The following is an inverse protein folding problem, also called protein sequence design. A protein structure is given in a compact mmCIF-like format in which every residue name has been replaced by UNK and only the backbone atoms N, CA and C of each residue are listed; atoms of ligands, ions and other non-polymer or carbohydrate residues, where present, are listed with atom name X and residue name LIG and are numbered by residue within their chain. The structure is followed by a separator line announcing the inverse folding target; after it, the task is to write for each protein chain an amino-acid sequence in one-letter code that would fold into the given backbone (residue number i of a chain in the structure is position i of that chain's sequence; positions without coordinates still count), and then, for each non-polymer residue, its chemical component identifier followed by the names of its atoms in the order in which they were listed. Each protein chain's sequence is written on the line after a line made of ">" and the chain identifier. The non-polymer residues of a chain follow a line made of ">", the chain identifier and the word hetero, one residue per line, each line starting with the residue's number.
data_IF_703389446939
#
_entry.id   IF_703389446939
#
_cell.length_a   1.000
_cell.length_b   1.000
_cell.length_c   1.000
_cell.angle_alpha   90.00
_cell.angle_beta   90.00
_cell.angle_gamma   90.00
#
_symmetry.space_group_name_H-M   'P 1'
#
loop_
_entity.id
_entity.type
_entity.pdbx_description
1 polymer ?
#
# COMPACT_ATOMS: atom_id res chain seq x y z
N UNK A 1 -1.59 0.24 13.80
CA UNK A 1 -1.66 1.06 12.59
C UNK A 1 -1.05 0.43 11.86
N UNK A 2 -1.78 0.52 10.57
CA UNK A 2 -1.34 -0.24 9.08
C UNK A 2 0.05 -0.20 8.39
N UNK A 3 0.95 0.99 8.98
CA UNK A 3 2.09 1.77 8.65
C UNK A 3 2.74 1.87 9.96
N UNK A 4 1.94 1.51 10.91
CA UNK A 4 2.79 2.10 12.27
C UNK A 4 4.33 1.07 12.47
N UNK A 5 4.09 -0.15 12.03
CA UNK A 5 5.14 -1.09 12.73
C UNK A 5 6.68 -1.03 11.82
N UNK A 6 6.57 -0.55 10.16
CA UNK A 6 7.59 -0.80 9.79
C UNK A 6 8.54 1.43 10.16
N UNK A 7 7.42 1.51 10.17
CA UNK A 7 8.45 3.33 10.80
C UNK A 7 8.91 2.85 12.15
N UNK A 8 8.19 2.29 13.28
CA UNK A 8 8.84 1.89 14.39
C UNK A 8 10.27 1.46 14.62
N UNK A 9 10.07 0.32 13.48
CA UNK A 9 11.63 -1.16 13.80
C UNK A 9 12.77 -0.24 12.49
N UNK A 10 13.02 0.76 12.26
CA UNK A 10 13.81 1.03 11.45
C UNK A 10 13.70 2.00 9.74
N UNK A 11 12.53 2.11 9.76
CA UNK A 11 11.95 3.25 8.91
C UNK A 11 12.37 2.54 7.44
N UNK A 12 11.77 1.59 6.66
CA UNK A 12 12.84 0.84 5.29
C UNK A 12 11.36 1.38 4.75
N UNK A 13 11.44 1.43 3.15
CA UNK A 13 10.38 1.38 2.53
C UNK A 13 9.89 0.35 2.17
N UNK A 14 8.40 -0.10 2.29
CA UNK A 14 8.06 -1.74 2.44
C UNK A 14 8.05 -1.89 0.33
N UNK A 15 8.40 -2.93 0.26
CA UNK A 15 8.51 -3.59 -1.03
C UNK A 15 7.10 -4.49 -1.26
N UNK A 16 6.38 -4.95 -0.55
CA UNK A 16 5.46 -6.28 -0.48
C UNK A 16 4.16 -6.05 0.72
N UNK A 17 3.06 -6.42 0.07
CA UNK A 17 1.97 -6.38 1.08
C UNK A 17 0.72 -7.10 0.63
N UNK A 18 0.94 -8.13 2.32
CA UNK A 18 -0.66 -8.70 1.93
C UNK A 18 -1.48 -8.14 2.90
N UNK A 19 -3.01 -8.41 2.82
CA UNK A 19 -4.31 -8.68 3.96
C UNK A 19 -5.13 -9.28 3.29
N UNK A 20 -5.20 -10.24 4.40
CA UNK A 20 -6.02 -11.14 4.65
C UNK A 20 -7.21 -10.83 5.50
N UNK A 21 -8.43 -11.66 5.26
CA UNK A 21 -9.77 -11.39 6.08
C UNK A 21 -9.49 -12.74 7.70
N UNK A 22 -10.34 -12.93 8.89
CA UNK A 22 -10.56 -13.63 9.56
C UNK A 22 -10.04 -14.98 9.47
N UNK A 23 -10.26 -15.72 8.11
CA UNK A 23 -10.26 -17.32 7.82
C UNK A 23 -8.53 -16.77 7.23
N UNK A 24 -7.72 -15.87 6.84
CA UNK A 24 -6.39 -16.14 5.91
C UNK A 24 -7.01 -16.03 4.42
N UNK A 25 -8.16 -15.39 4.26
CA UNK A 25 -8.35 -15.56 2.47
C UNK A 25 -7.90 -13.85 2.02
N UNK A 26 -7.50 -13.66 0.78
CA UNK A 26 -6.91 -12.73 0.23
C UNK A 26 -7.49 -11.73 0.36
N UNK A 27 -7.73 -10.30 1.23
CA UNK A 27 -8.35 -9.08 0.92
C UNK A 27 -7.53 -7.93 0.22
N UNK A 28 -8.58 -7.46 -0.46
CA UNK A 28 -7.87 -6.16 -1.34
C UNK A 28 -7.92 -4.83 -0.32
N UNK A 29 -6.42 -3.89 0.27
CA UNK A 29 -6.51 -2.96 0.84
C UNK A 29 -7.80 -2.05 0.31
N UNK A 30 -8.30 -1.46 1.48
CA UNK A 30 -9.32 -0.24 1.05
C UNK A 30 -8.61 1.09 1.11
N UNK A 31 -10.03 2.27 0.07
CA UNK A 31 -8.99 3.51 -0.56
C UNK A 31 -7.69 4.22 0.14
N UNK A 32 -8.75 4.27 1.48
CA UNK A 32 -7.29 4.78 2.29
C UNK A 32 -6.10 4.22 3.12
N UNK A 33 -5.90 2.55 2.92
CA UNK A 33 -5.16 1.85 3.05
C UNK A 33 -3.59 1.68 1.63
N UNK A 34 -4.77 2.02 0.83
CA UNK A 34 -3.56 2.43 -0.59
C UNK A 34 -3.20 3.61 -0.43
N UNK A 35 -3.66 4.42 -0.33
CA UNK A 35 -2.97 5.86 0.00
C UNK A 35 -2.15 6.14 1.19
N UNK A 36 -2.23 5.45 2.31
CA UNK A 36 -1.04 5.14 2.97
C UNK A 36 0.15 4.42 2.52
N UNK A 37 -0.44 3.52 2.12
CA UNK A 37 0.91 2.55 1.62
C UNK A 37 1.82 2.82 0.12
N UNK A 38 1.03 4.29 -0.61
CA UNK A 38 1.27 4.72 -1.72
C UNK A 38 2.44 6.12 -1.16
N UNK A 39 2.19 6.23 0.03
CA UNK A 39 2.79 7.64 0.49
C UNK A 39 4.33 6.83 1.55
N UNK A 40 4.12 5.70 1.78
CA UNK A 40 5.56 5.03 2.48
C UNK A 40 6.06 3.96 1.32
N UNK A 41 5.48 3.28 0.72
CA UNK A 41 5.93 2.21 -0.24
C UNK A 41 5.84 2.49 -1.82
N UNK A 42 5.36 4.03 -2.44
CA UNK A 42 4.98 4.27 -3.66
C UNK A 42 4.61 3.33 -4.48
N UNK A 43 4.57 3.91 -5.44
CA UNK A 43 3.85 3.30 -6.79
C UNK A 43 4.12 1.84 -7.07
N UNK A 44 5.72 1.31 -7.19
CA UNK A 44 6.13 -0.04 -7.26
C UNK A 44 5.59 -1.08 -5.79
N UNK A 45 4.86 -0.84 -4.83
CA UNK A 45 4.95 -1.51 -3.66
C UNK A 45 4.06 -2.46 -4.60
N UNK A 46 4.13 -4.03 -4.08
CA UNK A 46 3.56 -5.00 -4.74
C UNK A 46 2.92 -5.74 -4.05
N UNK A 47 1.32 -5.94 -4.34
CA UNK A 47 0.24 -6.08 -3.63
C UNK A 47 -0.24 -7.41 -3.78
N UNK A 48 -0.35 -8.64 -2.71
CA UNK A 48 -0.95 -9.81 -3.24
C UNK A 48 -2.62 -9.15 -3.43
N UNK A 49 -3.47 -9.45 -4.24
CA UNK A 49 -4.44 -9.38 -4.54
C UNK A 49 -5.45 -10.79 -5.15
N UNK A 50 -6.93 -11.01 -5.30
CA UNK A 50 -7.38 -12.51 -5.68
C UNK A 50 -7.42 -12.15 -6.71
N UNK A 51 -6.60 -11.31 -7.70
CA UNK A 51 -6.16 -11.51 -9.16
C UNK A 51 -4.72 -11.54 -9.22
N UNK A 52 -4.40 -11.82 -8.09
CA UNK A 52 -2.86 -12.70 -8.46
C UNK A 52 -1.99 -11.23 -7.88
N UNK A 53 -0.74 -11.24 -8.22
CA UNK A 53 0.31 -10.06 -7.57
C UNK A 53 0.44 -8.61 -8.51
N UNK A 54 0.35 -7.55 -7.87
CA UNK A 54 -0.09 -6.19 -8.83
C UNK A 54 0.29 -5.27 -8.13
N UNK A 55 0.98 -4.33 -8.73
CA UNK A 55 2.02 -2.86 -8.28
C UNK A 55 0.56 -2.03 -7.65
N UNK A 56 1.09 -1.03 -6.67
CA UNK A 56 0.29 -0.34 -6.16
C UNK A 56 -0.41 0.10 -7.25
N UNK A 57 0.04 1.06 -7.84
CA UNK A 57 -0.12 2.13 -9.14
C UNK A 57 -1.29 1.44 -10.11
N UNK A 58 -1.77 0.20 -10.50
CA UNK A 58 -2.67 -0.42 -10.59
C UNK A 58 -3.80 -0.41 -10.12
N UNK A 59 -3.71 -0.19 -8.94
CA UNK A 59 -4.83 -0.40 -7.87
C UNK A 59 -5.08 1.01 -7.05
N UNK A 60 -4.48 2.26 -7.19
CA UNK A 60 -4.31 3.45 -6.84
C UNK A 60 -3.71 4.48 -8.20
N UNK A 61 -4.35 3.85 -9.30
CA UNK A 61 -4.14 5.16 -10.21
C UNK A 61 -4.70 6.51 -10.31
N UNK A 62 -3.34 7.25 -10.30
CA UNK A 62 -3.66 8.57 -10.37
C UNK A 62 -3.36 9.25 -8.71
N UNK A 63 -2.91 8.51 -7.75
CA UNK A 63 -2.83 8.66 -6.42
C UNK A 63 -2.50 9.80 -6.41
N UNK A 64 -2.98 10.60 -4.68
CA UNK A 64 -2.92 11.95 -4.56
C UNK A 64 -1.00 11.63 -3.72
N UNK A 65 0.06 12.70 -4.55
CA UNK A 65 1.16 12.78 -3.75
C UNK A 65 1.63 14.70 -3.35
N UNK A 66 3.39 14.53 -3.29
CA UNK A 66 3.69 15.61 -3.08
C UNK A 66 3.80 16.57 -4.87
N UNK A 67 3.30 15.90 -5.58
CA UNK A 67 3.48 16.31 -7.13
C UNK A 67 1.79 17.34 -6.98
N UNK A 68 1.42 16.89 -6.61
CA UNK A 68 -0.51 17.90 -6.22
C UNK A 68 0.00 19.21 -5.39
N UNK A 69 0.68 19.32 -4.49
CA UNK A 69 1.07 20.14 -3.09
C UNK A 69 1.40 21.19 -4.26
N UNK A 70 0.53 22.21 -4.70
CA UNK A 70 1.37 23.38 -5.17
C UNK A 70 1.73 24.54 -3.88
N UNK A 71 2.30 25.02 -3.86
CA UNK A 71 2.79 26.05 -2.43
C UNK A 71 2.55 27.16 -2.37
#
# INVERSE_FOLDING_TARGET
>A
GLVSQPLNTGGGRPTHFTCVDGRGEILVPCGRCRQLLYEFGGADLLLETPAGILPLSEMLPQAFGPENLTK
#
